data_IF_043989237502
#
_entry.id   IF_043989237502
#
_cell.length_a   1.000
_cell.length_b   1.000
_cell.length_c   1.000
_cell.angle_alpha   90.00
_cell.angle_beta   90.00
_cell.angle_gamma   90.00
#
_symmetry.space_group_name_H-M   'P 1'
#
loop_
_entity.id
_entity.type
_entity.pdbx_description
1 polymer ?
#
# COMPACT_ATOMS: atom_id res chain seq x y z
N UNK A 1 -29.67 -44.98 52.32
CA UNK A 1 -29.59 -43.83 51.38
C UNK A 1 -28.31 -43.81 51.25
N UNK A 2 -27.67 -43.68 49.59
CA UNK A 2 -26.80 -43.18 49.19
C UNK A 2 -26.43 -41.63 49.36
N UNK A 3 -25.16 -41.22 48.88
CA UNK A 3 -24.83 -39.92 48.15
C UNK A 3 -23.90 -39.50 49.57
N UNK A 4 -22.72 -39.13 49.12
CA UNK A 4 -21.91 -39.61 48.25
C UNK A 4 -20.57 -39.05 48.53
N UNK A 5 -19.31 -40.05 48.08
CA UNK A 5 -18.14 -39.44 48.11
C UNK A 5 -17.67 -38.86 46.87
N UNK A 6 -16.57 -37.80 46.95
CA UNK A 6 -15.59 -37.67 46.02
C UNK A 6 -15.07 -36.35 46.40
N UNK A 7 -13.69 -36.77 47.53
CA UNK A 7 -12.40 -35.52 47.37
C UNK A 7 -11.81 -35.82 46.28
N UNK A 8 -10.98 -34.46 45.81
CA UNK A 8 -9.86 -34.04 45.15
C UNK A 8 -10.75 -34.40 43.48
N UNK A 9 -9.69 -33.50 42.91
CA UNK A 9 -9.49 -33.42 41.26
C UNK A 9 -9.74 -31.47 40.65
N UNK A 10 -8.38 -31.09 40.93
CA UNK A 10 -8.03 -30.14 40.05
C UNK A 10 -8.99 -28.96 39.86
N UNK A 11 -8.29 -27.97 40.33
CA UNK A 11 -8.08 -26.60 39.64
C UNK A 11 -7.06 -26.58 38.39
N UNK A 12 -7.74 -27.11 37.00
CA UNK A 12 -7.17 -27.06 36.06
C UNK A 12 -6.70 -25.87 35.54
N UNK A 13 -5.69 -25.29 35.89
CA UNK A 13 -4.99 -23.91 35.17
C UNK A 13 -4.90 -24.76 34.12
N UNK A 14 -6.09 -24.45 32.74
CA UNK A 14 -5.17 -24.84 31.30
C UNK A 14 -4.59 -23.35 31.34
N UNK A 15 -3.09 -23.76 31.41
CA UNK A 15 -1.93 -23.43 30.72
C UNK A 15 -2.55 -23.71 28.72
N UNK A 16 -3.18 -22.64 28.32
CA UNK A 16 -3.27 -23.05 27.27
C UNK A 16 -1.94 -23.07 26.49
N UNK A 17 -1.16 -23.81 26.04
CA UNK A 17 -0.08 -24.12 24.90
C UNK A 17 -0.29 -23.18 24.13
N UNK A 18 0.62 -22.05 23.87
CA UNK A 18 0.48 -20.94 22.96
C UNK A 18 0.67 -21.70 21.20
N UNK A 19 0.08 -22.71 21.27
CA UNK A 19 0.04 -22.96 19.59
C UNK A 19 -0.45 -21.44 19.11
N UNK A 20 0.64 -20.54 18.56
CA UNK A 20 0.27 -19.55 17.51
C UNK A 20 -0.87 -20.42 16.50
N UNK A 21 -1.55 -19.00 16.28
CA UNK A 21 -2.48 -19.76 15.10
C UNK A 21 -1.97 -19.92 13.44
N UNK A 22 -2.39 -21.57 12.98
CA UNK A 22 -1.26 -21.56 11.64
C UNK A 22 -1.08 -20.48 10.98
N UNK A 23 0.09 -19.92 10.31
CA UNK A 23 0.18 -18.79 9.53
C UNK A 23 -1.33 -18.76 8.23
N UNK A 24 -1.62 -18.07 8.33
CA UNK A 24 -2.36 -18.28 6.69
C UNK A 24 -1.83 -17.35 5.68
N UNK A 25 -0.96 -18.59 4.92
CA UNK A 25 -0.37 -17.94 4.18
C UNK A 25 -1.19 -17.91 2.64
N UNK A 26 -2.64 -17.84 2.78
CA UNK A 26 -3.14 -17.46 1.52
C UNK A 26 -4.65 -16.38 2.19
N UNK A 27 -3.98 -14.97 2.60
CA UNK A 27 -5.09 -14.35 3.00
C UNK A 27 -5.91 -13.91 1.79
N UNK A 28 -7.38 -13.95 2.12
CA UNK A 28 -8.68 -13.91 1.26
C UNK A 28 -8.26 -12.36 1.35
N UNK A 29 -7.46 -10.88 0.27
CA UNK A 29 -7.76 -10.05 0.16
C UNK A 29 -8.97 -9.27 -0.52
N UNK A 30 -9.58 -8.12 -0.02
CA UNK A 30 -10.47 -7.59 -0.24
C UNK A 30 -10.56 -6.44 -1.40
N UNK A 31 -9.06 -6.52 -1.83
CA UNK A 31 -8.73 -6.54 -3.26
C UNK A 31 -8.23 -6.72 -4.60
N UNK A 32 -8.29 -6.72 -5.02
CA UNK A 32 -7.21 -7.50 -6.16
C UNK A 32 -5.97 -6.75 -6.52
N UNK A 33 -5.20 -8.25 -7.06
CA UNK A 33 -3.91 -7.68 -6.70
C UNK A 33 -3.47 -6.55 -8.64
N UNK A 34 -2.88 -5.27 -7.75
CA UNK A 34 -2.38 -4.29 -8.38
C UNK A 34 -0.81 -4.74 -9.02
N UNK A 35 -0.75 -4.65 -10.39
CA UNK A 35 0.61 -4.65 -10.73
C UNK A 35 1.47 -3.59 -10.30
N UNK A 36 2.77 -3.94 -9.78
CA UNK A 36 3.52 -2.66 -9.10
C UNK A 36 3.63 -1.73 -9.84
N UNK A 37 3.57 -1.36 -11.25
CA UNK A 37 3.67 -0.47 -12.27
C UNK A 37 2.18 0.47 -12.21
N UNK A 38 1.29 -0.04 -12.03
CA UNK A 38 -0.04 0.67 -11.49
C UNK A 38 0.05 1.53 -10.40
N UNK A 39 0.40 0.11 -9.28
CA UNK A 39 0.60 0.63 -8.30
C UNK A 39 1.43 2.32 -7.95
N UNK A 40 2.59 2.34 -8.62
CA UNK A 40 3.30 3.39 -8.35
C UNK A 40 2.88 4.62 -8.78
N UNK A 41 2.20 4.17 -10.29
CA UNK A 41 1.08 5.65 -10.82
C UNK A 41 -0.08 6.14 -10.23
N UNK A 42 -0.25 5.55 -9.48
CA UNK A 42 -1.52 5.60 -8.47
C UNK A 42 -1.23 6.46 -7.51
N UNK A 43 0.39 5.69 -6.84
CA UNK A 43 0.83 6.44 -5.77
C UNK A 43 1.46 8.00 -5.92
N UNK A 44 1.80 7.88 -6.78
CA UNK A 44 2.46 9.12 -7.45
C UNK A 44 1.55 10.55 -8.30
N UNK A 45 0.45 9.66 -8.60
CA UNK A 45 -0.86 10.95 -9.04
C UNK A 45 -1.71 11.25 -7.70
N UNK A 46 -1.43 10.97 -6.37
CA UNK A 46 -2.17 11.07 -4.93
C UNK A 46 -1.41 11.91 -4.64
N UNK A 47 -0.11 12.07 -4.93
CA UNK A 47 0.70 12.97 -4.87
C UNK A 47 1.19 14.44 -5.40
N UNK A 48 0.08 14.36 -6.26
CA UNK A 48 0.34 15.47 -7.15
C UNK A 48 1.35 15.06 -8.13
N UNK A 49 2.38 13.68 -8.31
CA UNK A 49 3.24 13.84 -8.88
C UNK A 49 4.83 14.12 -8.56
N UNK A 50 4.64 15.21 -7.46
CA UNK A 50 5.79 15.65 -7.08
C UNK A 50 6.08 14.89 -5.37
N UNK A 51 4.95 14.48 -4.50
CA UNK A 51 5.68 14.20 -3.64
C UNK A 51 4.40 12.57 -3.09
N UNK A 52 4.86 11.27 -4.02
CA UNK A 52 3.89 10.56 -3.32
C UNK A 52 3.83 10.00 -2.07
N UNK A 53 2.83 10.03 -2.14
CA UNK A 53 1.99 9.60 -0.36
C UNK A 53 1.29 7.61 -0.53
N UNK A 54 2.05 7.25 0.59
CA UNK A 54 1.33 6.12 1.00
C UNK A 54 -0.18 6.19 1.14
N UNK A 55 -1.50 5.57 0.32
CA UNK A 55 -2.57 4.98 1.18
C UNK A 55 -2.45 5.76 2.52
N UNK A 56 -3.41 5.79 3.45
CA UNK A 56 -3.90 5.71 4.83
C UNK A 56 -4.11 4.08 4.42
N UNK A 57 -4.06 3.54 5.52
CA UNK A 57 -4.51 1.86 5.75
C UNK A 57 -6.10 2.42 6.30
N UNK A 58 -7.08 2.13 5.55
CA UNK A 58 -8.22 2.44 5.64
C UNK A 58 -9.00 1.95 7.12
N UNK A 59 -8.81 2.47 7.71
CA UNK A 59 -9.78 1.54 9.45
C UNK A 59 -11.05 1.80 8.97
N UNK A 60 -12.04 0.21 9.16
CA UNK A 60 -13.06 0.35 8.88
C UNK A 60 -14.07 1.77 9.00
N UNK A 61 -15.08 1.86 8.10
CA UNK A 61 -15.46 3.37 8.45
C UNK A 61 -14.75 4.73 7.72
N UNK A 62 -13.64 4.93 7.71
CA UNK A 62 -13.01 5.64 6.85
C UNK A 62 -13.35 5.90 5.58
N UNK A 63 -13.53 6.90 5.40
CA UNK A 63 -14.09 7.73 3.62
C UNK A 63 -12.51 7.75 3.06
N UNK A 64 -11.88 6.94 1.74
CA UNK A 64 -10.82 6.98 1.17
C UNK A 64 -10.55 8.52 0.51
N UNK A 65 -9.74 9.44 0.48
CA UNK A 65 -9.65 10.31 0.45
C UNK A 65 -9.53 10.82 -0.80
N UNK A 66 -9.28 9.66 -1.98
CA UNK A 66 -8.91 9.83 -3.24
C UNK A 66 -9.65 8.34 -3.74
N UNK A 67 -10.34 8.69 -4.96
CA UNK A 67 -11.06 7.07 -5.61
C UNK A 67 -9.93 6.86 -6.43
N UNK A 68 -9.70 5.75 -7.01
CA UNK A 68 -8.71 5.31 -7.78
C UNK A 68 -8.81 6.16 -9.45
N UNK A 69 -10.56 6.00 -9.29
CA UNK A 69 -10.83 6.83 -10.69
C UNK A 69 -10.19 8.34 -11.60
N UNK A 70 -9.87 9.17 -9.86
CA UNK A 70 -9.94 10.76 -9.76
C UNK A 70 -8.09 10.68 -9.89
N UNK A 71 -7.56 9.86 -8.95
CA UNK A 71 -5.60 9.39 -9.50
C UNK A 71 -5.79 9.27 -11.17
N UNK A 72 -6.33 7.97 -11.76
CA UNK A 72 -6.10 8.04 -13.06
C UNK A 72 -6.29 9.58 -14.23
N UNK A 73 -7.59 10.01 -13.79
CA UNK A 73 -8.00 11.19 -14.32
C UNK A 73 -6.58 12.69 -14.00
N UNK A 74 -6.17 12.33 -12.93
CA UNK A 74 -4.94 13.42 -12.68
C UNK A 74 -3.49 13.09 -13.63
N UNK A 75 -3.41 11.73 -14.05
CA UNK A 75 -2.19 11.18 -14.68
C UNK A 75 -2.54 11.86 -16.10
N UNK A 76 -3.92 11.31 -16.63
CA UNK A 76 -4.00 11.56 -18.57
C UNK A 76 -3.84 13.67 -18.18
N UNK A 77 -4.49 14.23 -17.33
CA UNK A 77 -4.06 15.80 -17.37
C UNK A 77 -2.37 15.54 -17.28
N UNK A 78 -1.59 15.26 -16.44
CA UNK A 78 -0.48 15.67 -16.08
C UNK A 78 0.61 14.96 -17.81
N UNK A 79 -0.24 14.03 -18.58
CA UNK A 79 0.65 13.66 -19.27
C UNK A 79 -0.08 14.52 -20.79
N UNK A 80 -0.83 15.15 -20.69
CA UNK A 80 -1.62 15.88 -21.76
C UNK A 80 -0.65 17.49 -21.83
N UNK A 81 -0.03 17.61 -20.47
CA UNK A 81 0.38 18.71 -20.00
C UNK A 81 2.23 18.43 -20.96
N UNK A 82 2.38 17.35 -20.77
CA UNK A 82 4.07 17.12 -21.27
C UNK A 82 3.99 17.15 -23.15
N UNK A 83 2.90 16.48 -23.61
CA UNK A 83 2.50 16.62 -24.67
C UNK A 83 2.04 17.64 -25.26
N UNK A 84 1.13 18.76 -24.84
CA UNK A 84 1.50 20.21 -25.10
C UNK A 84 2.75 20.43 -24.88
N UNK A 85 3.44 20.68 -23.86
CA UNK A 85 5.02 21.16 -23.49
C UNK A 85 5.60 20.72 -24.73
N UNK A 86 6.03 19.72 -25.33
CA UNK A 86 6.58 19.25 -26.47
C UNK A 86 5.90 19.62 -27.95
N UNK A 87 4.74 20.54 -27.75
CA UNK A 87 4.32 20.57 -29.23
C UNK A 87 4.60 22.11 -29.20
N UNK A 88 4.96 22.79 -28.04
CA UNK A 88 4.64 24.32 -27.78
C UNK A 88 5.82 25.13 -27.49
N UNK A 89 6.77 24.26 -27.15
CA UNK A 89 8.18 24.58 -26.30
C UNK A 89 9.08 23.68 -26.57
N UNK A 90 10.51 24.65 -26.92
CA UNK A 90 11.67 23.91 -27.46
C UNK A 90 11.90 22.98 -26.80
N UNK A 91 12.48 21.64 -27.05
CA UNK A 91 13.03 20.34 -26.44
C UNK A 91 13.94 20.28 -25.26
N UNK A 92 14.68 21.55 -25.87
CA UNK A 92 15.89 21.51 -24.68
C UNK A 92 14.71 21.76 -23.35
N UNK A 93 14.15 22.69 -23.07
CA UNK A 93 13.46 23.41 -22.36
C UNK A 93 12.81 21.78 -21.66
N UNK A 94 12.02 21.19 -22.35
CA UNK A 94 11.11 20.73 -22.19
C UNK A 94 12.19 19.15 -21.30
N UNK A 95 13.15 19.08 -22.06
CA UNK A 95 14.13 17.96 -21.40
C UNK A 95 14.58 18.31 -20.14
N UNK A 96 15.05 19.24 -19.57
CA UNK A 96 15.63 20.03 -18.50
C UNK A 96 14.19 20.00 -17.42
N UNK A 97 13.55 20.70 -17.63
CA UNK A 97 12.16 19.82 -17.10
C UNK A 97 11.73 18.82 -16.43
N UNK A 98 12.33 17.96 -17.55
CA UNK A 98 11.73 16.41 -17.32
C UNK A 98 12.97 15.82 -15.90
N UNK A 99 13.81 15.94 -16.55
CA UNK A 99 15.14 15.73 -15.42
C UNK A 99 15.03 16.58 -14.35
N UNK A 100 14.65 17.75 -14.03
CA UNK A 100 14.14 18.28 -12.99
C UNK A 100 13.02 17.44 -12.06
N UNK A 101 11.87 17.35 -12.97
CA UNK A 101 11.03 16.24 -12.57
C UNK A 101 11.42 15.11 -11.58
N UNK A 102 12.39 14.27 -12.86
CA UNK A 102 12.94 12.74 -12.17
C UNK A 102 13.92 13.44 -10.88
N UNK A 103 14.56 14.20 -10.90
CA UNK A 103 15.36 14.28 -9.37
C UNK A 103 14.20 14.29 -8.38
N UNK A 104 13.21 15.48 -8.57
CA UNK A 104 12.50 15.77 -7.37
C UNK A 104 11.41 14.45 -6.96
N UNK A 105 11.34 13.75 -8.47
CA UNK A 105 10.72 12.27 -7.89
C UNK A 105 11.45 10.90 -7.37
N UNK A 106 12.12 11.07 -7.64
CA UNK A 106 13.44 9.97 -7.14
C UNK A 106 12.98 9.70 -5.66
N UNK A 107 13.50 10.33 -4.51
CA UNK A 107 13.57 10.39 -3.00
C UNK A 107 11.48 9.62 -2.55
N UNK A 108 10.43 10.52 -3.55
CA UNK A 108 9.53 10.27 -3.61
C UNK A 108 9.24 8.02 -3.57
N UNK A 109 10.17 7.68 -4.99
CA UNK A 109 9.87 6.80 -5.45
C UNK A 109 10.68 5.57 -4.54
N UNK A 110 11.84 6.02 -4.20
CA UNK A 110 12.29 5.07 -3.14
C UNK A 110 11.85 5.37 -1.82
N UNK A 111 10.93 5.83 -1.10
CA UNK A 111 10.12 5.89 0.06
C UNK A 111 9.16 4.42 -0.08
N UNK A 112 8.40 4.58 -1.39
CA UNK A 112 7.56 3.77 -1.59
C UNK A 112 7.79 2.55 -1.67
N UNK A 113 9.19 2.50 -2.57
CA UNK A 113 9.59 1.27 -2.79
C UNK A 113 10.39 0.36 -1.38
N UNK A 114 10.86 1.22 -0.55
CA UNK A 114 11.04 0.67 0.81
C UNK A 114 9.95 0.22 1.99
N UNK A 115 8.74 1.26 1.77
CA UNK A 115 7.59 0.70 2.42
C UNK A 115 7.08 -0.42 1.94
N UNK A 116 7.43 -0.61 0.86
CA UNK A 116 6.09 -1.71 0.42
C UNK A 116 6.86 -2.84 0.17
N UNK A 117 8.25 -3.13 0.49
CA UNK A 117 9.43 -4.31 0.39
C UNK A 117 9.01 -5.69 1.50
N UNK A 118 7.75 -6.10 1.22
CA UNK A 118 8.09 -7.26 1.49
C UNK A 118 9.01 -8.48 1.64
N UNK A 119 9.57 -8.68 2.95
CA UNK A 119 10.50 -9.79 3.12
C UNK A 119 10.33 -10.80 3.08
N UNK A 120 10.58 -11.92 1.88
CA UNK A 120 10.50 -13.18 1.75
C UNK A 120 10.61 -13.62 2.81
N UNK A 121 9.49 -14.04 3.52
CA UNK A 121 9.48 -15.11 4.67
C UNK A 121 10.38 -16.01 5.07
N UNK A 122 11.73 -16.84 5.79
CA UNK A 122 12.46 -17.07 5.74
C UNK A 122 12.00 -18.88 6.68
N UNK A 123 10.77 -19.11 6.91
CA UNK A 123 9.99 -19.96 7.53
C UNK A 123 9.21 -21.00 6.90
#
# INVERSE_FOLDING_TARGET
MKNALSSSGGATGQEKSGQDAELDREPVMGAGDLSWFKFLVIMTAHGWFLRPRAFPLLRDGSKASVTPSRAIRRAYVFLGAWVLALAFLPITWVAAAALLYAVALTPGLIEIHRQFQNKPDSY
#
